data_IF_757658750707
#
_entry.id   IF_757658750707
#
_cell.length_a   1.000
_cell.length_b   1.000
_cell.length_c   1.000
_cell.angle_alpha   90.00
_cell.angle_beta   90.00
_cell.angle_gamma   90.00
#
_symmetry.space_group_name_H-M   'P 1'
#
loop_
_entity.id
_entity.type
_entity.pdbx_description
1 polymer ?
#
# COMPACT_ATOMS: atom_id res chain seq x y z
N UNK A 1 -8.78 47.16 -21.83
CA UNK A 1 -10.01 46.75 -20.98
C UNK A 1 -10.37 45.38 -20.89
N UNK A 2 -8.86 45.10 -20.11
CA UNK A 2 -9.29 44.77 -18.89
C UNK A 2 -10.26 43.01 -18.83
N UNK A 3 -9.73 41.98 -18.54
CA UNK A 3 -9.69 40.74 -17.35
C UNK A 3 -11.38 39.74 -17.05
N UNK A 4 -11.18 38.89 -17.71
CA UNK A 4 -10.91 37.91 -16.32
C UNK A 4 -10.82 36.32 -16.91
N UNK A 5 -9.93 35.75 -16.54
CA UNK A 5 -9.93 34.24 -16.29
C UNK A 5 -10.59 33.60 -15.42
N UNK A 6 -11.15 32.64 -15.37
CA UNK A 6 -11.74 31.65 -14.28
C UNK A 6 -11.53 30.83 -14.06
N UNK A 7 -10.21 30.58 -13.40
CA UNK A 7 -9.66 29.28 -12.70
C UNK A 7 -9.64 28.68 -11.54
N UNK A 8 -10.56 27.90 -11.18
CA UNK A 8 -11.51 27.52 -10.12
C UNK A 8 -10.60 26.03 -9.87
N UNK A 9 -9.89 26.11 -8.84
CA UNK A 9 -9.07 25.40 -7.53
C UNK A 9 -9.54 24.85 -6.31
N UNK A 10 -10.28 23.94 -6.34
CA UNK A 10 -10.92 23.30 -5.07
C UNK A 10 -10.21 22.72 -4.23
N UNK A 11 -9.48 23.53 -3.55
CA UNK A 11 -8.81 23.39 -1.80
C UNK A 11 -9.63 23.31 -1.06
N UNK A 12 -10.13 22.24 -0.14
CA UNK A 12 -10.73 21.78 1.71
C UNK A 12 -9.82 21.17 1.99
N UNK A 13 -8.81 21.91 3.05
CA UNK A 13 -8.93 22.14 4.17
C UNK A 13 -9.36 21.41 5.28
N UNK A 14 -8.35 21.43 6.37
CA UNK A 14 -8.13 20.45 7.40
C UNK A 14 -9.21 21.42 8.07
N UNK A 15 -9.37 20.45 9.26
CA UNK A 15 -10.63 20.59 10.63
C UNK A 15 -9.66 19.76 11.82
N UNK A 16 -8.82 20.96 12.78
CA UNK A 16 -8.44 20.74 13.61
C UNK A 16 -8.98 20.45 15.05
N UNK A 17 -9.21 19.38 15.95
CA UNK A 17 -10.37 19.55 16.95
C UNK A 17 -9.18 19.62 17.76
N UNK A 18 -9.47 21.11 18.84
CA UNK A 18 -8.50 20.82 20.33
C UNK A 18 -9.62 20.75 21.13
N UNK A 19 -9.01 20.58 22.31
CA UNK A 19 -9.84 20.05 23.52
C UNK A 19 -9.71 18.77 24.12
N UNK A 20 -9.74 18.08 25.16
CA UNK A 20 -9.72 18.79 26.43
C UNK A 20 -8.40 18.49 26.95
N UNK A 21 -7.98 18.68 27.77
CA UNK A 21 -7.20 19.12 28.71
C UNK A 21 -7.29 17.93 30.26
N UNK A 22 -7.26 17.30 31.13
CA UNK A 22 -7.69 17.12 32.11
C UNK A 22 -7.11 16.23 33.42
N UNK A 23 -6.53 16.23 34.36
CA UNK A 23 -5.26 16.49 34.77
C UNK A 23 -4.26 15.67 35.57
N UNK A 24 -3.16 15.83 35.97
CA UNK A 24 -2.16 15.30 36.42
C UNK A 24 -2.65 14.49 38.15
N UNK A 25 -1.99 12.98 37.82
CA UNK A 25 -1.96 12.39 39.32
C UNK A 25 -0.80 12.93 40.11
N UNK A 26 -1.42 12.95 41.43
CA UNK A 26 -0.36 13.95 42.00
C UNK A 26 1.05 12.43 42.40
N UNK A 27 2.24 13.15 42.77
CA UNK A 27 3.17 12.57 43.49
C UNK A 27 2.97 12.05 44.80
N UNK A 28 2.65 10.48 44.51
CA UNK A 28 2.76 9.37 45.77
C UNK A 28 4.22 9.75 46.31
N UNK A 29 4.15 10.17 47.88
CA UNK A 29 5.72 9.95 48.42
C UNK A 29 5.13 8.71 48.93
N UNK A 30 6.32 7.79 48.96
CA UNK A 30 6.81 6.02 49.62
C UNK A 30 7.80 6.25 48.92
N UNK A 31 8.88 5.50 49.77
CA UNK A 31 9.23 5.06 51.19
C UNK A 31 10.98 4.63 50.77
N UNK A 32 11.64 5.26 51.32
CA UNK A 32 13.06 5.03 51.27
C UNK A 32 13.31 3.57 52.31
N UNK A 33 13.02 2.47 51.28
CA UNK A 33 13.85 1.27 51.87
C UNK A 33 15.75 1.24 52.21
N UNK A 34 16.19 1.07 52.92
CA UNK A 34 17.43 0.97 53.39
C UNK A 34 18.36 -0.17 52.87
N UNK A 35 19.46 0.46 52.28
CA UNK A 35 20.58 -0.71 52.02
C UNK A 35 21.01 -1.50 53.08
N UNK A 36 20.42 -2.77 52.28
CA UNK A 36 21.14 -4.23 53.07
C UNK A 36 22.79 -3.88 53.63
N UNK A 37 23.38 -4.17 54.89
CA UNK A 37 24.57 -4.65 55.39
C UNK A 37 25.77 -4.69 54.66
N UNK A 38 26.62 -4.40 54.64
CA UNK A 38 27.61 -4.61 54.33
C UNK A 38 28.52 -5.55 54.97
N UNK A 39 28.19 -7.10 54.98
CA UNK A 39 29.10 -8.13 55.62
C UNK A 39 30.15 -8.28 54.55
N UNK A 40 31.49 -7.54 55.53
CA UNK A 40 32.52 -7.90 55.77
C UNK A 40 32.67 -9.41 55.74
N UNK A 41 33.10 -10.32 55.26
CA UNK A 41 33.69 -11.73 55.44
C UNK A 41 35.03 -11.72 55.06
N UNK A 42 36.23 -11.39 55.98
CA UNK A 42 37.23 -11.40 55.71
C UNK A 42 37.81 -12.74 56.30
N UNK A 43 37.53 -13.75 54.88
CA UNK A 43 38.61 -14.96 55.50
C UNK A 43 40.07 -15.34 55.22
N UNK A 44 40.20 -15.21 56.39
CA UNK A 44 41.80 -15.75 56.58
C UNK A 44 42.20 -16.85 56.56
N UNK A 45 42.58 -17.71 55.82
CA UNK A 45 43.12 -18.69 55.74
C UNK A 45 44.89 -18.65 55.07
N UNK A 46 45.39 -18.85 56.07
CA UNK A 46 47.12 -18.93 56.57
C UNK A 46 47.54 -20.66 55.70
N UNK A 47 48.65 -20.36 55.77
CA UNK A 47 49.28 -21.43 55.35
C UNK A 47 49.36 -23.19 54.37
N UNK A 48 50.00 -23.45 53.74
CA UNK A 48 51.22 -24.22 53.81
C UNK A 48 52.09 -24.02 52.35
N UNK A 49 53.12 -23.66 52.38
CA UNK A 49 54.45 -23.84 51.52
C UNK A 49 54.76 -25.44 51.43
N UNK A 50 54.57 -26.06 50.24
CA UNK A 50 55.15 -27.11 50.15
C UNK A 50 55.30 -27.67 48.41
N UNK A 51 56.17 -27.15 47.57
CA UNK A 51 56.46 -27.72 46.41
C UNK A 51 55.70 -28.71 45.49
N UNK A 52 56.30 -28.27 44.07
CA UNK A 52 55.51 -28.69 42.90
C UNK A 52 54.05 -28.36 42.18
N UNK A 53 54.01 -27.25 41.81
CA UNK A 53 52.85 -27.03 40.99
C UNK A 53 53.06 -26.65 39.70
N UNK A 54 52.38 -28.17 38.46
CA UNK A 54 52.83 -27.84 37.95
C UNK A 54 52.47 -26.26 36.77
N UNK A 55 53.17 -25.72 35.76
CA UNK A 55 52.93 -24.88 34.68
C UNK A 55 51.67 -24.98 34.23
N UNK A 56 50.62 -24.06 34.83
CA UNK A 56 49.40 -24.43 33.92
C UNK A 56 49.44 -22.91 33.32
N UNK A 57 49.33 -22.91 31.86
CA UNK A 57 50.02 -21.69 30.85
C UNK A 57 48.45 -20.92 31.47
N UNK A 58 48.89 -19.39 31.80
CA UNK A 58 47.73 -18.26 31.79
C UNK A 58 46.37 -18.51 30.79
N UNK A 59 46.94 -19.05 29.21
CA UNK A 59 45.85 -19.37 28.57
C UNK A 59 44.28 -19.86 28.85
N UNK A 60 44.73 -20.42 29.84
CA UNK A 60 43.51 -21.65 29.95
C UNK A 60 42.08 -20.96 31.15
N UNK A 61 42.50 -19.78 32.22
CA UNK A 61 41.95 -19.53 32.28
C UNK A 61 41.04 -18.14 31.55
N UNK A 62 40.88 -18.16 30.60
CA UNK A 62 40.40 -16.76 29.63
C UNK A 62 39.18 -17.89 29.16
N UNK A 63 39.43 -18.92 28.77
CA UNK A 63 38.51 -19.66 28.34
C UNK A 63 37.03 -19.89 28.95
N UNK A 64 37.59 -19.81 30.12
CA UNK A 64 36.41 -20.32 31.27
C UNK A 64 35.38 -19.29 31.66
N UNK A 65 36.12 -18.13 31.74
CA UNK A 65 35.25 -16.57 31.42
C UNK A 65 34.60 -16.18 30.51
N UNK A 66 35.42 -17.19 29.10
CA UNK A 66 34.39 -16.72 27.91
C UNK A 66 33.11 -17.33 27.56
N UNK A 67 32.90 -18.93 28.30
CA UNK A 67 32.06 -19.51 28.35
C UNK A 67 30.61 -19.63 29.81
N UNK A 68 30.99 -18.01 30.15
CA UNK A 68 30.18 -17.65 31.01
C UNK A 68 28.92 -16.77 30.65
N UNK A 69 28.05 -17.49 31.25
CA UNK A 69 26.43 -17.11 30.74
C UNK A 69 26.10 -15.51 30.54
N UNK A 70 26.13 -14.99 29.65
CA UNK A 70 25.78 -13.03 30.12
C UNK A 70 24.94 -12.84 30.47
N UNK A 71 24.76 -12.31 31.42
CA UNK A 71 24.02 -11.06 32.45
C UNK A 71 22.89 -10.71 31.43
N UNK A 72 21.53 -10.89 31.84
CA UNK A 72 20.32 -11.08 31.08
C UNK A 72 20.39 -9.20 31.10
N UNK A 73 20.49 -8.31 31.42
CA UNK A 73 20.98 -7.14 31.01
C UNK A 73 21.81 -6.56 29.81
N UNK A 74 23.02 -7.84 29.82
CA UNK A 74 23.81 -7.24 29.09
C UNK A 74 23.22 -7.67 27.58
N UNK A 75 22.48 -8.77 27.47
CA UNK A 75 21.65 -9.05 26.60
C UNK A 75 20.41 -8.34 26.21
N UNK A 76 19.53 -7.94 26.86
CA UNK A 76 18.82 -7.14 26.72
C UNK A 76 19.27 -5.78 26.23
N UNK A 77 20.39 -5.14 26.32
CA UNK A 77 21.41 -3.64 25.42
C UNK A 77 21.92 -3.83 24.35
N UNK A 78 22.61 -5.42 24.20
CA UNK A 78 22.72 -5.60 23.02
C UNK A 78 21.63 -6.01 21.90
N UNK A 79 20.33 -6.72 22.27
CA UNK A 79 19.27 -6.80 21.80
C UNK A 79 18.68 -5.06 21.05
N UNK A 80 18.85 -4.24 22.00
CA UNK A 80 18.32 -2.61 21.96
C UNK A 80 19.35 -2.36 20.84
N UNK A 81 20.70 -2.07 20.54
CA UNK A 81 21.57 -1.62 20.02
C UNK A 81 21.47 -2.37 18.78
N UNK A 82 21.44 -3.44 18.87
CA UNK A 82 20.83 -4.26 17.60
C UNK A 82 19.81 -3.99 16.63
N UNK A 83 18.55 -3.83 17.48
CA UNK A 83 17.70 -3.08 17.10
C UNK A 83 17.74 -1.17 16.07
N UNK A 84 18.83 -0.63 17.47
CA UNK A 84 18.87 0.20 16.36
C UNK A 84 19.71 0.71 15.21
N UNK A 85 20.74 -0.33 15.16
CA UNK A 85 21.82 -0.40 13.87
C UNK A 85 20.64 -0.62 12.68
N UNK A 86 19.86 -2.02 12.56
CA UNK A 86 19.30 -2.50 11.79
C UNK A 86 18.01 -1.86 11.48
N UNK A 87 17.58 -0.26 12.57
CA UNK A 87 15.71 0.13 12.27
C UNK A 87 14.95 -0.97 12.14
N UNK A 88 15.25 -1.90 13.24
CA UNK A 88 14.27 -2.89 13.74
C UNK A 88 13.75 -2.93 14.70
N UNK A 89 12.42 -3.52 15.03
CA UNK A 89 11.66 -2.97 16.37
C UNK A 89 11.89 -3.74 17.59
N UNK A 90 12.06 -3.00 18.43
CA UNK A 90 12.95 -4.62 19.99
C UNK A 90 11.27 -3.84 20.59
N UNK A 91 11.21 -4.87 21.24
CA UNK A 91 9.56 -5.44 22.03
C UNK A 91 10.17 -6.23 23.14
N UNK A 92 10.48 -5.99 23.98
CA UNK A 92 11.00 -6.44 25.33
C UNK A 92 10.01 -7.25 26.11
N UNK A 93 8.71 -6.52 26.17
CA UNK A 93 7.65 -6.69 27.19
C UNK A 93 6.33 -7.35 26.24
N UNK A 94 6.75 -8.26 25.13
CA UNK A 94 6.11 -8.87 24.12
C UNK A 94 4.73 -8.58 23.66
N UNK A 95 4.52 -7.18 24.01
CA UNK A 95 3.32 -6.40 23.82
C UNK A 95 2.88 -6.24 22.21
N UNK A 96 1.63 -6.24 21.50
CA UNK A 96 0.90 -6.31 20.62
C UNK A 96 0.94 -4.90 20.15
N UNK A 97 1.98 -4.75 19.14
CA UNK A 97 2.34 -3.40 18.21
C UNK A 97 1.88 -3.07 17.01
N UNK A 98 1.20 -4.49 16.57
CA UNK A 98 0.45 -4.22 14.98
C UNK A 98 1.67 -4.48 14.04
N UNK A 99 2.68 -4.62 14.53
CA UNK A 99 3.82 -4.58 13.16
C UNK A 99 3.72 -5.71 12.44
N UNK A 100 3.39 -6.92 12.81
CA UNK A 100 2.47 -7.97 11.73
C UNK A 100 1.81 -7.33 10.34
N UNK A 101 0.62 -6.64 10.56
CA UNK A 101 0.20 -6.00 9.27
C UNK A 101 1.00 -5.18 8.53
N UNK A 102 2.26 -4.26 9.36
CA UNK A 102 2.98 -3.42 8.77
C UNK A 102 4.07 -4.18 7.67
N UNK A 103 4.73 -5.32 8.09
CA UNK A 103 5.14 -6.36 7.53
C UNK A 103 4.82 -6.69 6.33
N UNK A 104 3.65 -7.20 6.38
CA UNK A 104 2.71 -7.57 4.88
C UNK A 104 3.00 -5.93 3.73
N UNK A 105 3.52 -6.63 3.14
CA UNK A 105 3.29 -5.81 1.42
C UNK A 105 1.98 -5.41 0.81
N UNK A 106 2.00 -3.92 0.48
CA UNK A 106 0.81 -4.30 -0.19
C UNK A 106 0.24 -4.97 -1.09
N UNK A 107 -0.99 -5.40 -1.32
CA UNK A 107 -1.57 -6.39 -2.25
C UNK A 107 -2.46 -5.68 -3.48
N UNK A 108 -2.34 -4.26 -3.24
CA UNK A 108 -3.08 -3.55 -3.85
C UNK A 108 -3.03 -4.02 -5.58
N UNK A 109 -1.59 -3.16 -5.96
CA UNK A 109 -1.00 -3.54 -7.61
C UNK A 109 -1.40 -4.75 -8.27
N UNK A 110 -0.97 -5.74 -7.23
CA UNK A 110 -1.15 -6.91 -7.75
C UNK A 110 -2.57 -7.55 -7.49
N UNK A 111 -3.72 -6.94 -7.24
CA UNK A 111 -5.14 -7.44 -7.26
C UNK A 111 -5.53 -6.75 -8.13
N UNK A 112 -4.89 -5.09 -8.76
CA UNK A 112 -5.71 -5.05 -10.18
C UNK A 112 -4.87 -5.79 -11.22
N UNK A 113 -4.26 -6.32 -11.23
CA UNK A 113 -3.00 -6.91 -12.68
C UNK A 113 -3.95 -8.26 -12.65
N UNK A 114 -4.43 -8.90 -11.93
CA UNK A 114 -5.35 -9.76 -11.87
C UNK A 114 -5.75 -10.86 -12.90
N UNK A 115 -6.50 -9.62 -13.57
CA UNK A 115 -6.78 -10.33 -15.34
C UNK A 115 -5.67 -9.47 -16.18
N UNK A 116 -5.32 -10.18 -17.27
CA UNK A 116 -4.20 -9.67 -17.95
C UNK A 116 -5.22 -8.36 -18.76
N UNK A 117 -4.42 -7.45 -19.16
CA UNK A 117 -4.88 -6.13 -20.01
C UNK A 117 -5.34 -6.41 -21.34
N UNK A 118 -6.84 -6.17 -21.38
CA UNK A 118 -7.27 -6.80 -22.95
C UNK A 118 -7.35 -5.57 -23.93
N UNK A 119 -6.68 -5.53 -25.00
CA UNK A 119 -6.86 -4.24 -25.84
C UNK A 119 -8.27 -4.35 -26.66
N UNK A 120 -8.50 -3.39 -26.22
CA UNK A 120 -9.88 -2.96 -26.43
C UNK A 120 -10.15 -1.90 -28.27
N UNK A 121 -10.42 -2.82 -28.86
CA UNK A 121 -10.53 -2.52 -30.34
C UNK A 121 -11.06 -0.97 -30.46
N UNK A 122 -11.98 -0.84 -29.55
CA UNK A 122 -12.86 0.53 -29.51
C UNK A 122 -11.92 1.65 -29.17
N UNK A 123 -10.97 1.36 -28.06
CA UNK A 123 -9.84 2.67 -28.04
C UNK A 123 -8.96 2.57 -29.06
N UNK A 124 -8.38 1.92 -29.80
CA UNK A 124 -7.99 1.58 -30.24
C UNK A 124 -8.11 2.48 -31.79
N UNK A 125 -9.23 2.56 -32.56
CA UNK A 125 -10.46 3.01 -32.92
C UNK A 125 -10.37 4.58 -32.48
N UNK A 126 -10.58 4.59 -31.71
CA UNK A 126 -10.73 6.10 -31.15
C UNK A 126 -9.41 6.63 -31.53
N UNK A 127 -8.43 6.32 -30.83
CA UNK A 127 -6.77 6.58 -31.29
C UNK A 127 -6.27 7.12 -32.35
N UNK A 128 -6.93 6.12 -33.15
CA UNK A 128 -6.40 6.33 -34.91
C UNK A 128 -6.99 6.91 -35.78
N UNK A 129 -8.73 7.02 -35.56
CA UNK A 129 -9.30 7.70 -36.28
C UNK A 129 -9.63 9.58 -35.53
N UNK A 130 -8.52 9.54 -34.37
CA UNK A 130 -8.72 11.03 -34.04
C UNK A 130 -7.84 11.58 -34.92
N UNK A 131 -8.93 12.68 -35.34
CA UNK A 131 -8.72 13.82 -36.52
C UNK A 131 -7.55 14.45 -36.37
N UNK A 132 -7.17 14.65 -35.13
CA UNK A 132 -5.96 15.74 -35.20
C UNK A 132 -5.23 15.26 -35.73
N UNK A 133 -5.01 13.75 -35.61
CA UNK A 133 -2.97 13.65 -36.10
C UNK A 133 -3.44 12.79 -37.64
N UNK A 134 -4.79 12.75 -38.44
CA UNK A 134 -5.17 12.86 -39.95
C UNK A 134 -4.99 14.03 -40.48
N UNK A 135 -5.16 15.64 -39.64
CA UNK A 135 -4.82 16.62 -40.17
C UNK A 135 -3.33 17.13 -40.84
N UNK A 136 -2.45 16.42 -40.94
CA UNK A 136 -1.42 16.47 -40.97
C UNK A 136 -1.16 15.69 -42.67
N UNK A 137 -1.94 15.04 -42.96
CA UNK A 137 -2.09 14.42 -44.23
C UNK A 137 -2.54 15.62 -45.27
N UNK A 138 -1.74 15.56 -46.62
CA UNK A 138 -2.02 16.83 -47.47
C UNK A 138 -3.27 16.77 -48.23
N UNK A 139 -3.28 15.70 -48.69
CA UNK A 139 -5.25 15.23 -49.59
C UNK A 139 -5.78 14.47 -48.60
N UNK A 140 -7.45 15.38 -49.23
CA UNK A 140 -8.26 15.10 -48.65
C UNK A 140 -8.81 13.84 -48.78
N UNK A 141 -8.30 13.56 -49.99
CA UNK A 141 -9.13 12.03 -50.59
C UNK A 141 -7.92 10.93 -49.56
N UNK A 142 -6.52 11.26 -49.79
CA UNK A 142 -6.16 10.01 -48.65
C UNK A 142 -6.48 10.30 -47.14
N UNK A 143 -7.00 11.38 -46.18
CA UNK A 143 -7.58 11.54 -45.05
C UNK A 143 -9.09 10.14 -45.16
N UNK A 144 -9.70 10.42 -46.25
CA UNK A 144 -10.88 9.50 -46.68
C UNK A 144 -10.43 8.31 -46.92
N UNK A 145 -9.62 7.93 -47.75
CA UNK A 145 -9.08 6.29 -47.81
C UNK A 145 -8.45 5.72 -46.44
N UNK A 146 -7.65 6.81 -45.93
CA UNK A 146 -7.31 6.28 -44.79
C UNK A 146 -8.08 6.13 -43.23
N UNK A 147 -8.98 6.86 -43.48
CA UNK A 147 -10.43 6.83 -42.41
C UNK A 147 -11.27 5.51 -42.74
N UNK A 148 -11.80 5.18 -44.08
CA UNK A 148 -12.34 3.91 -44.23
C UNK A 148 -11.75 2.46 -43.90
N UNK A 149 -10.14 3.06 -44.09
CA UNK A 149 -9.40 1.56 -44.10
C UNK A 149 -9.11 1.04 -42.60
N UNK A 150 -9.00 2.67 -41.57
CA UNK A 150 -8.80 2.23 -40.66
C UNK A 150 -9.62 2.11 -39.86
N UNK A 151 -11.21 2.60 -40.55
CA UNK A 151 -12.36 2.18 -39.97
C UNK A 151 -12.53 0.53 -40.08
N UNK A 152 -12.31 0.10 -41.10
CA UNK A 152 -12.78 -1.27 -40.91
C UNK A 152 -11.43 -2.51 -40.58
N UNK A 153 -10.65 -1.93 -40.79
CA UNK A 153 -9.15 -2.83 -40.38
C UNK A 153 -9.20 -4.08 -38.76
N UNK A 154 -10.15 -2.64 -37.73
CA UNK A 154 -10.02 -2.55 -36.41
C UNK A 154 -11.42 -2.99 -35.49
N UNK A 155 -12.33 -3.56 -36.73
CA UNK A 155 -13.19 -4.47 -35.82
C UNK A 155 -12.49 -6.07 -35.74
N UNK A 156 -13.09 -6.77 -34.88
CA UNK A 156 -13.28 -7.83 -34.75
C UNK A 156 -14.60 -8.57 -35.83
N UNK A 157 -14.36 -9.93 -36.24
CA UNK A 157 -15.11 -10.55 -37.65
C UNK A 157 -16.82 -10.47 -36.87
N UNK A 158 -16.61 -10.74 -35.51
CA UNK A 158 -17.81 -11.11 -34.35
C UNK A 158 -18.92 -9.33 -34.68
N UNK A 159 -17.82 -8.55 -34.21
CA UNK A 159 -18.39 -7.05 -34.26
C UNK A 159 -19.40 -6.37 -35.77
N UNK A 160 -18.10 -7.04 -36.74
CA UNK A 160 -18.93 -6.95 -38.03
C UNK A 160 -20.08 -7.67 -37.82
N UNK A 161 -20.33 -8.93 -37.40
CA UNK A 161 -21.60 -9.85 -37.96
C UNK A 161 -22.51 -9.23 -36.96
N UNK A 162 -22.24 -9.16 -35.93
CA UNK A 162 -23.23 -7.98 -34.76
C UNK A 162 -23.90 -7.24 -35.51
N UNK A 163 -22.97 -6.20 -36.18
CA UNK A 163 -23.60 -5.05 -37.02
C UNK A 163 -24.35 -5.21 -37.95
N UNK A 164 -23.90 -6.27 -38.74
CA UNK A 164 -25.22 -6.77 -39.91
C UNK A 164 -26.49 -7.43 -39.56
N UNK A 165 -26.11 -8.21 -38.31
CA UNK A 165 -27.78 -8.06 -37.72
C UNK A 165 -28.63 -7.65 -36.93
N UNK A 166 -27.92 -6.68 -36.63
CA UNK A 166 -28.38 -5.35 -36.02
C UNK A 166 -28.79 -4.49 -37.19
N UNK A 167 -28.35 -4.53 -38.03
CA UNK A 167 -28.66 -3.59 -39.40
C UNK A 167 -30.19 -4.40 -40.21
N UNK A 168 -29.85 -5.14 -40.52
CA UNK A 168 -31.21 -6.84 -40.48
C UNK A 168 -32.08 -6.73 -39.69
N UNK A 169 -32.15 -7.09 -38.17
CA UNK A 169 -33.23 -6.22 -37.69
C UNK A 169 -33.84 -5.33 -37.60
N UNK A 170 -33.00 -3.76 -37.68
CA UNK A 170 -33.83 -2.73 -37.90
C UNK A 170 -34.52 -2.62 -39.38
N UNK A 171 -34.13 -3.09 -40.45
CA UNK A 171 -34.54 -3.10 -41.62
C UNK A 171 -35.63 -3.88 -41.25
N UNK A 172 -36.22 -5.31 -40.98
CA UNK A 172 -37.36 -5.67 -40.33
C UNK A 172 -38.20 -5.08 -39.11
N UNK A 173 -38.10 -3.72 -38.54
CA UNK A 173 -38.94 -3.13 -37.68
C UNK A 173 -38.67 -3.90 -36.13
N UNK A 174 -37.86 -5.12 -36.39
CA UNK A 174 -37.70 -5.94 -34.76
C UNK A 174 -36.35 -5.54 -34.50
N UNK A 175 -35.83 -4.49 -34.41
CA UNK A 175 -35.15 -3.60 -33.75
C UNK A 175 -35.13 -3.15 -32.23
N UNK A 176 -34.25 -3.22 -31.91
CA UNK A 176 -34.37 -2.92 -30.20
C UNK A 176 -35.36 -1.27 -30.18
N UNK A 177 -36.43 -1.14 -29.51
CA UNK A 177 -36.86 0.74 -29.79
C UNK A 177 -36.16 1.68 -29.03
N UNK A 178 -36.27 2.73 -28.84
CA UNK A 178 -35.16 4.14 -28.39
C UNK A 178 -35.48 3.39 -26.78
N UNK A 179 -34.54 4.06 -26.01
CA UNK A 179 -34.36 3.82 -24.73
C UNK A 179 -35.75 4.91 -24.32
N UNK A 180 -36.35 4.71 -23.54
CA UNK A 180 -37.76 5.09 -23.29
C UNK A 180 -39.07 5.20 -24.27
N UNK A 181 -38.57 4.69 -25.25
CA UNK A 181 -39.68 4.72 -26.46
C UNK A 181 -40.15 3.45 -26.70
N UNK A 182 -40.44 2.20 -25.18
CA UNK A 182 -40.77 0.88 -24.99
C UNK A 182 -42.29 1.21 -25.33
N UNK A 183 -42.62 -0.04 -25.58
CA UNK A 183 -44.59 -0.73 -25.67
C UNK A 183 -45.44 0.22 -24.90
N UNK A 184 -44.37 0.05 -23.15
CA UNK A 184 -45.57 0.70 -21.78
C UNK A 184 -45.01 2.17 -22.08
N UNK A 185 -44.39 2.45 -22.62
CA UNK A 185 -43.98 4.13 -22.23
C UNK A 185 -44.80 4.80 -23.21
N UNK A 186 -45.04 4.72 -24.46
CA UNK A 186 -46.41 4.44 -25.52
C UNK A 186 -47.84 4.26 -24.99
N UNK A 187 -47.72 3.17 -24.64
CA UNK A 187 -49.01 3.20 -23.97
C UNK A 187 -49.78 4.08 -23.06
N UNK A 188 -48.61 4.36 -21.66
CA UNK A 188 -48.92 5.63 -20.99
C UNK A 188 -48.75 7.17 -21.35
N UNK A 189 -48.17 7.37 -22.49
CA UNK A 189 -48.17 8.47 -23.00
C UNK A 189 -49.61 8.68 -23.59
N UNK A 190 -50.77 7.48 -23.76
CA UNK A 190 -52.02 7.29 -24.72
C UNK A 190 -52.87 7.44 -23.59
N UNK A 191 -52.47 6.74 -22.58
CA UNK A 191 -53.69 6.67 -21.15
C UNK A 191 -53.73 8.13 -20.47
N UNK A 192 -52.56 9.13 -21.04
CA UNK A 192 -52.65 10.41 -19.67
C UNK A 192 -53.18 11.51 -20.64
N UNK A 193 -53.71 11.38 -22.04
CA UNK A 193 -53.93 12.52 -22.71
C UNK A 193 -55.35 12.38 -22.83
N UNK A 194 -56.12 12.31 -21.96
CA UNK A 194 -57.44 12.48 -21.28
C UNK A 194 -57.39 13.92 -20.57
#
# INVERSE_FOLDING_TARGET
MSLRAASTSASTSASASTSAAAPAPAPTRAEATPPPPSSSSSSSSSSKSSSEEPYHPRFLNAVESASSTPRKSNLSNLAALRASLFGTTYNPQNVRTGAKFLRKPLVGPRMVEYYPPTLKLSEVRRFLLDGRRLAGLGSMEDRYAAGVVASRMVYTPEELQRLEDVKRRKALGKGPPKKGEGRRAAMKNKTGKK
#
